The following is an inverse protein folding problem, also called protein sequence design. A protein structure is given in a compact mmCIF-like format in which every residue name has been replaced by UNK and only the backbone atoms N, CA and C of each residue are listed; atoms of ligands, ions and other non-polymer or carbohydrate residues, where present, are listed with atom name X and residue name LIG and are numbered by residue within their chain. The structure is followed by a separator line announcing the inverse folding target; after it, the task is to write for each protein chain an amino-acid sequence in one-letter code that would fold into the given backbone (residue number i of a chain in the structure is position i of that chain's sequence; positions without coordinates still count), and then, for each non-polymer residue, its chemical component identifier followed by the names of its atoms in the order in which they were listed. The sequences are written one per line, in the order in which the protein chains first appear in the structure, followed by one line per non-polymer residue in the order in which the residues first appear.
data_IF_128484722331
#
_entry.id   IF_128484722331
#
_cell.length_a   1.000
_cell.length_b   1.000
_cell.length_c   1.000
_cell.angle_alpha   90.00
_cell.angle_beta   90.00
_cell.angle_gamma   90.00
#
_symmetry.space_group_name_H-M   'P 1'
#
loop_
_entity.id
_entity.type
_entity.pdbx_description
1 polymer ?
#
# COMPACT_ATOMS: atom_id res chain seq x y z
N UNK A 1 11.80 0.46 -5.70
CA UNK A 1 11.22 1.15 -6.66
C UNK A 1 12.56 2.70 -7.09
N UNK A 2 12.07 2.73 -8.47
CA UNK A 2 12.84 4.29 -8.46
C UNK A 2 12.57 5.64 -7.94
N UNK A 3 10.96 5.53 -7.70
CA UNK A 3 10.52 6.69 -6.90
C UNK A 3 9.80 6.56 -6.34
N UNK A 4 9.22 7.40 -5.19
CA UNK A 4 8.15 7.38 -3.90
C UNK A 4 6.89 6.52 -4.49
N UNK A 5 6.52 7.36 -5.17
CA UNK A 5 5.36 6.71 -5.85
C UNK A 5 5.19 5.81 -6.28
N UNK A 6 6.53 4.97 -6.99
CA UNK A 6 6.30 3.84 -7.45
C UNK A 6 6.29 2.76 -6.01
N UNK A 7 6.77 3.24 -4.89
CA UNK A 7 6.97 1.98 -3.54
C UNK A 7 5.53 2.21 -3.50
N UNK A 8 4.91 3.55 -3.39
CA UNK A 8 3.71 3.24 -2.78
C UNK A 8 2.57 2.61 -3.72
N UNK A 9 2.89 2.58 -5.03
CA UNK A 9 2.25 2.14 -6.24
C UNK A 9 2.43 0.36 -5.72
N UNK A 10 3.72 -0.16 -5.78
CA UNK A 10 3.95 -1.70 -5.25
C UNK A 10 3.43 -2.29 -4.01
N UNK A 11 3.33 -1.13 -2.91
CA UNK A 11 3.10 -1.20 -1.85
C UNK A 11 1.35 -2.46 -1.75
N UNK A 12 0.35 -0.72 -2.19
CA UNK A 12 -0.94 -1.21 -2.17
C UNK A 12 -0.98 -2.42 -3.18
N UNK A 13 -0.48 -2.50 -4.63
CA UNK A 13 -0.31 -3.64 -5.40
C UNK A 13 -0.63 -4.79 -4.67
N UNK A 14 0.62 -4.80 -3.77
CA UNK A 14 0.83 -6.58 -2.97
C UNK A 14 0.04 -6.87 -2.23
N UNK A 15 -0.42 -5.27 -1.32
CA UNK A 15 -1.69 -5.78 -0.35
C UNK A 15 -2.78 -6.47 -1.06
N UNK A 16 -3.21 -5.29 -2.28
CA UNK A 16 -4.31 -6.26 -3.37
C UNK A 16 -3.90 -7.96 -3.84
N UNK A 17 -2.69 -7.40 -3.76
CA UNK A 17 -2.47 -9.44 -4.35
C UNK A 17 -2.69 -10.21 -3.10
N UNK A 18 -2.36 -9.84 -1.82
CA UNK A 18 -2.43 -11.11 -0.88
C UNK A 18 -4.29 -10.80 -0.02
N UNK A 19 -5.29 -10.26 -0.27
CA UNK A 19 -6.34 -10.60 0.11
C UNK A 19 -7.34 -11.28 -1.43
N UNK A 20 -6.82 -10.71 -2.49
CA UNK A 20 -7.23 -11.86 -3.91
C UNK A 20 -6.52 -13.16 -3.66
N UNK A 21 -5.01 -13.48 -3.56
CA UNK A 21 -4.99 -14.70 -3.40
C UNK A 21 -4.70 -15.33 -2.19
N UNK A 22 -4.23 -15.11 -0.85
CA UNK A 22 -4.19 -15.68 0.40
C UNK A 22 -5.37 -15.09 1.43
N UNK A 23 -6.54 -14.34 0.83
CA UNK A 23 -7.69 -13.90 1.88
C UNK A 23 -7.04 -13.05 3.02
N UNK A 24 -6.01 -12.25 2.78
CA UNK A 24 -5.21 -11.13 3.98
C UNK A 24 -6.18 -10.54 3.98
N UNK A 25 -6.93 -10.08 4.94
CA UNK A 25 -7.35 -8.58 5.36
C UNK A 25 -6.37 -7.85 6.59
N UNK A 26 -5.60 -6.80 6.02
CA UNK A 26 -5.15 -6.05 6.72
C UNK A 26 -5.55 -5.13 7.55
N UNK A 27 -5.46 -5.63 9.50
CA UNK A 27 -6.21 -4.68 10.18
C UNK A 27 -5.12 -3.95 10.93
N UNK A 28 -3.89 -4.13 10.65
CA UNK A 28 -2.95 -3.25 11.55
C UNK A 28 -1.35 -3.10 10.79
N UNK A 29 -0.48 -1.94 11.24
CA UNK A 29 1.24 -2.06 10.61
C UNK A 29 2.00 -2.16 11.84
N UNK A 30 2.18 -3.20 12.15
CA UNK A 30 3.42 -3.20 13.20
C UNK A 30 4.61 -2.41 13.22
N UNK A 31 5.00 -2.37 11.51
CA UNK A 31 6.91 -1.76 11.63
C UNK A 31 6.28 -1.71 10.12
N UNK A 32 6.95 -0.36 9.99
CA UNK A 32 7.09 0.03 7.96
C UNK A 32 8.25 0.68 8.20
N UNK A 33 9.08 0.81 7.34
CA UNK A 33 10.82 0.80 7.32
C UNK A 33 10.81 1.36 5.96
N UNK A 34 11.31 2.36 5.30
CA UNK A 34 11.73 3.05 3.87
C UNK A 34 12.61 3.47 4.08
N UNK A 35 13.15 3.21 3.24
CA UNK A 35 15.00 3.21 2.75
C UNK A 35 15.33 3.83 1.56
N UNK A 36 16.41 4.81 1.78
CA UNK A 36 16.89 5.02 0.08
C UNK A 36 18.06 4.69 -0.14
N UNK A 37 18.44 4.05 -0.91
CA UNK A 37 20.24 4.04 -1.32
C UNK A 37 20.31 4.44 -2.84
N UNK A 38 21.03 4.51 -3.49
CA UNK A 38 21.76 5.22 -4.89
C UNK A 38 20.80 4.27 -5.75
N UNK A 39 20.44 3.03 -5.64
CA UNK A 39 19.28 2.07 -6.36
C UNK A 39 17.93 2.54 -6.24
N UNK A 40 17.92 3.31 -5.66
CA UNK A 40 16.02 3.73 -5.12
C UNK A 40 15.79 4.05 -4.03
N UNK A 41 14.25 3.65 -3.62
CA UNK A 41 13.41 2.98 -2.56
C UNK A 41 13.41 1.56 -2.19
N UNK A 42 13.59 1.49 -1.18
CA UNK A 42 12.59 -0.17 -0.32
C UNK A 42 12.21 0.14 0.48
N UNK A 43 10.97 -0.82 0.91
CA UNK A 43 10.20 -0.89 2.03
C UNK A 43 9.52 -1.89 2.46
N UNK A 44 10.48 -2.37 3.89
CA UNK A 44 10.31 -3.47 4.61
C UNK A 44 8.96 -2.88 5.47
N UNK A 45 8.21 -4.08 5.99
CA UNK A 45 7.24 -3.79 6.62
C UNK A 45 6.57 -5.17 6.95
N UNK A 46 6.09 -5.16 8.50
CA UNK A 46 5.40 -6.62 9.33
C UNK A 46 3.97 -5.91 9.25
N UNK A 47 2.86 -6.38 8.93
CA UNK A 47 1.43 -6.48 8.52
C UNK A 47 0.80 -7.75 9.38
N UNK A 48 -0.22 -7.12 10.28
CA UNK A 48 -1.09 -7.86 11.11
C UNK A 48 -2.33 -7.61 10.24
N UNK A 49 -3.07 -8.96 10.53
CA UNK A 49 -4.62 -8.83 9.51
C UNK A 49 -5.08 -10.18 10.37
N UNK A 50 -6.27 -10.16 9.03
CA UNK A 50 -7.09 -11.74 9.48
C UNK A 50 -7.53 -12.22 8.19
N UNK A 51 -8.46 -13.75 8.23
CA UNK A 51 -8.76 -14.14 7.44
C UNK A 51 -10.17 -13.27 6.82
N UNK A 52 -10.09 -13.14 5.38
CA UNK A 52 -11.32 -12.50 4.77
C UNK A 52 -12.63 -13.52 4.96
N UNK A 53 -12.84 -14.88 5.45
CA UNK A 53 -13.55 -15.69 6.01
C UNK A 53 -14.44 -15.12 6.58
N UNK A 54 -16.14 -15.17 6.71
CA UNK A 54 -16.72 -14.21 7.91
C UNK A 54 -17.25 -12.91 7.60
N UNK A 55 -15.70 -12.40 7.07
CA UNK A 55 -15.86 -10.93 6.70
C UNK A 55 -17.20 -10.71 5.61
N UNK A 56 -18.19 -9.56 5.50
CA UNK A 56 -18.96 -9.16 4.23
C UNK A 56 -17.76 -8.17 3.37
N UNK A 57 -17.48 -8.38 2.03
CA UNK A 57 -16.64 -7.44 1.31
C UNK A 57 -17.63 -6.41 0.40
N UNK A 58 -17.35 -4.84 0.17
CA UNK A 58 -18.32 -4.60 0.42
C UNK A 58 -18.32 -3.98 -1.18
N UNK A 59 -16.45 -3.78 -1.19
CA UNK A 59 -16.12 -3.79 -2.61
C UNK A 59 -14.58 -3.84 -2.97
N UNK A 60 -14.71 -4.60 -3.71
CA UNK A 60 -13.31 -5.28 -4.25
C UNK A 60 -12.56 -3.90 -5.08
N UNK A 61 -11.02 -4.00 -4.62
CA UNK A 61 -9.81 -2.99 -5.54
C UNK A 61 -9.45 -4.12 -6.44
N UNK A 62 -9.16 -3.63 -7.80
CA UNK A 62 -8.45 -3.84 -8.60
C UNK A 62 -7.44 -3.47 -8.59
N UNK A 63 -7.09 -2.66 -8.40
CA UNK A 63 -5.75 -2.29 -8.84
C UNK A 63 -5.55 -0.40 -8.47
N UNK A 64 -4.52 -0.37 -7.40
CA UNK A 64 -3.66 0.94 -7.56
C UNK A 64 -3.58 1.64 -8.78
N UNK A 65 -3.29 2.78 -8.99
CA UNK A 65 -3.61 3.80 -10.66
C UNK A 65 -2.71 4.78 -9.86
N UNK A 66 -2.23 5.35 -11.21
CA UNK A 66 -1.16 6.83 -10.87
C UNK A 66 -2.05 7.85 -11.30
N UNK A 67 -3.50 8.02 -11.02
CA UNK A 67 -4.22 8.92 -11.67
C UNK A 67 -4.70 9.25 -10.11
N UNK A 68 -4.38 10.65 -10.10
CA UNK A 68 -4.29 11.50 -9.33
C UNK A 68 -3.42 11.62 -7.85
N UNK A 69 -2.47 10.79 -8.21
CA UNK A 69 -1.62 10.31 -6.97
C UNK A 69 -0.40 11.21 -6.80
N UNK A 70 -0.26 11.63 -5.11
CA UNK A 70 0.66 12.34 -4.51
C UNK A 70 0.80 12.17 -3.31
N UNK A 71 2.45 12.70 -3.30
CA UNK A 71 3.07 12.36 -2.44
C UNK A 71 3.30 13.86 -1.40
N UNK A 72 2.67 14.66 -0.66
CA UNK A 72 3.17 15.97 -0.73
C UNK A 72 3.59 16.13 1.54
N UNK A 73 4.64 16.78 1.19
CA UNK A 73 5.58 17.00 2.68
C UNK A 73 5.91 17.93 3.05
N UNK A 74 5.10 18.37 3.90
CA UNK A 74 4.97 20.14 4.64
C UNK A 74 4.39 19.42 5.97
N UNK A 75 5.19 21.01 6.70
CA UNK A 75 4.77 21.16 8.08
C UNK A 75 5.79 20.09 9.01
N UNK A 76 6.63 18.77 8.51
CA UNK A 76 6.80 17.38 8.90
C UNK A 76 5.47 16.60 9.39
N UNK A 77 4.75 17.42 8.12
CA UNK A 77 3.70 15.92 7.73
C UNK A 77 3.57 16.08 6.64
N UNK A 78 3.56 14.20 6.29
CA UNK A 78 3.32 13.42 5.14
C UNK A 78 1.87 13.16 4.84
N UNK A 79 1.39 13.67 3.50
CA UNK A 79 0.12 13.31 3.36
C UNK A 79 -0.13 12.63 1.49
N UNK A 80 -0.59 11.15 1.38
CA UNK A 80 -0.54 10.59 0.90
C UNK A 80 -2.10 10.80 -0.41
N UNK A 81 -1.95 10.67 -1.44
CA UNK A 81 -3.61 10.51 -2.03
C UNK A 81 -3.15 9.38 -3.47
N UNK A 82 -4.12 8.79 -3.23
CA UNK A 82 -3.97 7.95 -4.96
C UNK A 82 -5.54 7.39 -5.01
N UNK A 83 -5.72 7.32 -6.67
CA UNK A 83 -7.40 6.83 -6.79
C UNK A 83 -7.07 5.20 -6.59
N UNK A 84 -8.11 4.88 -6.89
CA UNK A 84 -7.99 2.98 -6.84
C UNK A 84 -9.07 2.68 -7.80
N UNK A 85 -9.04 1.31 -8.75
CA UNK A 85 -9.60 0.84 -9.54
C UNK A 85 -10.46 -0.07 -8.92
N UNK A 86 -11.62 -0.10 -8.52
CA UNK A 86 -12.69 -0.58 -8.07
C UNK A 86 -13.87 -1.89 -9.03
#
# INVERSE_FOLDING_TARGET
ARKKESLLFDLIAKLVYLIDTEGFLLSGVESLKISRSAEGYSLKATLTGDAAEGYEIKTQVKAPTYSDMFIKEEKGQVTIQMVLDI
#
